data_IF_898329246447
#
_entry.id   IF_898329246447
#
_cell.length_a   1.000
_cell.length_b   1.000
_cell.length_c   1.000
_cell.angle_alpha   90.00
_cell.angle_beta   90.00
_cell.angle_gamma   90.00
#
_symmetry.space_group_name_H-M   'P 1'
#
loop_
_entity.id
_entity.type
_entity.pdbx_description
1 polymer ?
#
# COMPACT_ATOMS: atom_id res chain seq x y z
N UNK A 1 -15.27 -28.19 16.07
CA UNK A 1 -14.10 -27.40 16.83
C UNK A 1 -13.94 -26.31 15.82
N UNK A 2 -14.36 -25.07 17.06
CA UNK A 2 -14.18 -23.51 16.14
C UNK A 2 -13.02 -23.38 16.26
N UNK A 3 -12.34 -22.97 15.58
CA UNK A 3 -10.58 -22.10 15.61
C UNK A 3 -11.12 -21.05 15.89
N UNK A 4 -10.72 -20.48 17.32
CA UNK A 4 -10.32 -19.37 17.82
C UNK A 4 -9.84 -18.53 17.04
N UNK A 5 -10.61 -17.52 16.06
CA UNK A 5 -9.78 -16.44 15.60
C UNK A 5 -9.63 -15.56 16.33
N UNK A 6 -8.15 -15.43 16.39
CA UNK A 6 -7.14 -14.50 17.24
C UNK A 6 -8.05 -12.76 16.41
N UNK A 7 -8.55 -12.26 17.93
CA UNK A 7 -9.39 -11.42 17.88
C UNK A 7 -9.06 -10.11 17.61
N UNK A 8 -8.03 -9.90 16.52
CA UNK A 8 -7.50 -8.29 16.20
C UNK A 8 -8.08 -8.16 14.86
N UNK A 9 -8.82 -6.80 14.95
CA UNK A 9 -9.44 -6.11 13.48
C UNK A 9 -8.33 -6.09 12.45
N UNK A 10 -8.23 -6.17 11.52
CA UNK A 10 -7.33 -6.19 10.12
C UNK A 10 -6.98 -4.46 10.49
N UNK A 11 -5.57 -4.50 10.27
CA UNK A 11 -5.18 -2.93 10.21
C UNK A 11 -5.76 -2.05 8.93
N UNK A 12 -5.77 -0.44 8.97
CA UNK A 12 -6.84 -0.48 7.90
C UNK A 12 -5.56 0.79 7.52
N UNK A 13 -5.34 1.08 6.38
CA UNK A 13 -4.64 1.96 5.32
C UNK A 13 -5.79 3.15 4.65
N UNK A 14 -5.27 4.42 5.02
CA UNK A 14 -6.32 5.25 3.92
C UNK A 14 -5.45 5.85 3.41
N UNK A 15 -5.40 6.02 1.82
CA UNK A 15 -4.37 6.76 1.01
C UNK A 15 -4.89 7.27 0.15
N UNK A 16 -3.97 8.73 -0.27
CA UNK A 16 -4.00 9.51 -1.08
C UNK A 16 -4.79 11.01 -0.60
N UNK A 17 -4.23 11.22 0.35
CA UNK A 17 -4.43 12.29 1.16
C UNK A 17 -3.77 13.73 0.42
N UNK A 18 -4.94 14.80 -0.16
CA UNK A 18 -4.27 15.68 -0.47
C UNK A 18 -4.20 17.13 -0.06
N UNK A 19 -4.86 17.36 1.37
CA UNK A 19 -5.28 18.45 2.24
C UNK A 19 -5.00 18.34 3.48
N UNK A 20 -4.83 19.43 4.52
CA UNK A 20 -4.41 19.17 5.73
C UNK A 20 -5.98 18.56 6.41
N UNK A 21 -7.00 18.94 5.94
CA UNK A 21 -8.36 18.79 5.96
C UNK A 21 -8.65 16.75 5.76
N UNK A 22 -7.68 16.38 5.08
CA UNK A 22 -7.43 15.04 5.34
C UNK A 22 -7.36 14.05 6.17
N UNK A 23 -6.44 14.98 6.82
CA UNK A 23 -5.56 14.32 8.23
C UNK A 23 -6.74 14.08 9.38
N UNK A 24 -8.03 14.80 9.37
CA UNK A 24 -8.88 14.76 10.05
C UNK A 24 -9.67 13.78 10.31
N UNK A 25 -9.99 13.23 8.72
CA UNK A 25 -10.54 12.30 8.14
C UNK A 25 -10.20 10.84 8.81
N UNK A 26 -8.84 10.55 8.62
CA UNK A 26 -8.09 9.94 8.40
C UNK A 26 -7.74 9.51 10.08
N UNK A 27 -7.33 10.42 10.97
CA UNK A 27 -7.83 10.47 12.29
C UNK A 27 -9.18 10.13 13.43
N UNK A 28 -10.08 10.12 12.70
CA UNK A 28 -10.99 10.07 13.29
C UNK A 28 -12.00 8.77 12.82
N UNK A 29 -11.55 7.97 11.81
CA UNK A 29 -12.00 6.77 11.25
C UNK A 29 -10.83 5.82 12.42
N UNK A 30 -9.81 6.35 12.86
CA UNK A 30 -9.13 5.43 13.90
C UNK A 30 -8.18 4.43 12.72
N UNK A 31 -7.43 5.20 11.23
CA UNK A 31 -7.08 4.13 10.56
C UNK A 31 -5.20 3.78 11.34
N UNK A 32 -4.85 2.89 10.99
CA UNK A 32 -3.22 2.42 11.58
C UNK A 32 -2.50 3.21 10.61
N UNK A 33 -2.65 3.45 9.44
CA UNK A 33 -1.52 3.87 8.07
C UNK A 33 -2.45 5.24 7.33
N UNK A 34 -1.43 6.42 7.02
CA UNK A 34 -2.09 7.45 6.38
C UNK A 34 -0.70 7.29 5.02
N UNK A 35 -1.46 7.52 3.44
CA UNK A 35 -0.75 6.93 2.24
C UNK A 35 -0.48 8.44 2.09
N UNK A 36 0.34 8.78 1.97
CA UNK A 36 1.16 10.08 1.13
C UNK A 36 1.39 9.50 -0.41
N UNK A 37 1.28 10.20 -1.64
CA UNK A 37 1.18 9.89 -3.32
C UNK A 37 2.43 10.85 -3.58
N UNK A 38 3.32 10.54 -3.86
CA UNK A 38 4.34 10.88 -4.68
C UNK A 38 4.86 10.52 -5.99
N UNK A 39 3.97 10.59 -7.25
CA UNK A 39 4.32 10.62 -8.23
C UNK A 39 3.05 11.34 -9.46
N UNK A 40 4.09 12.19 -10.05
CA UNK A 40 3.70 13.37 -11.07
C UNK A 40 2.10 13.11 -11.90
N UNK A 41 2.41 12.18 -12.45
CA UNK A 41 0.98 11.89 -13.23
C UNK A 41 0.13 11.38 -12.31
N UNK A 42 -0.23 11.69 -10.77
CA UNK A 42 -1.26 11.10 -10.05
C UNK A 42 -1.53 12.39 -9.91
N UNK A 43 -3.12 12.55 -9.84
CA UNK A 43 -4.20 13.07 -9.42
C UNK A 43 -4.07 13.84 -7.84
N UNK A 44 -3.18 12.97 -7.22
CA UNK A 44 -3.26 12.61 -6.01
C UNK A 44 -1.58 13.08 -5.18
N UNK A 45 -1.04 13.45 -6.39
CA UNK A 45 0.51 13.31 -6.00
C UNK A 45 0.43 15.29 -5.19
N UNK A 46 1.60 14.92 -4.34
CA UNK A 46 2.22 15.90 -3.17
C UNK A 46 3.24 17.15 -3.52
N UNK A 47 3.30 17.70 -3.48
CA UNK A 47 4.78 18.26 -3.02
C UNK A 47 5.31 18.24 -1.72
N UNK A 48 6.57 18.29 -1.50
CA UNK A 48 6.99 17.96 -0.23
C UNK A 48 6.44 18.76 0.90
N UNK A 49 5.81 20.17 0.82
CA UNK A 49 5.54 20.59 1.67
C UNK A 49 4.15 21.07 1.93
N UNK A 50 3.37 20.09 1.17
CA UNK A 50 1.93 19.96 1.48
C UNK A 50 1.99 18.90 1.98
N UNK A 51 3.04 17.40 2.15
CA UNK A 51 2.88 16.59 2.84
C UNK A 51 3.20 17.13 4.22
N UNK A 52 4.35 17.52 4.54
CA UNK A 52 4.54 18.11 5.97
C UNK A 52 3.51 18.77 6.65
N UNK A 53 2.63 19.51 5.51
CA UNK A 53 1.45 20.19 6.19
C UNK A 53 0.58 19.42 7.08
N UNK A 54 0.29 18.14 5.80
CA UNK A 54 -0.57 17.00 5.87
C UNK A 54 -0.34 16.37 7.54
N UNK A 55 0.63 16.06 7.68
CA UNK A 55 1.40 15.13 8.76
C UNK A 55 1.54 15.81 9.70
N UNK A 56 1.88 16.64 10.02
CA UNK A 56 1.71 17.95 10.92
C UNK A 56 0.30 17.16 11.91
N UNK A 57 -0.78 17.26 11.29
CA UNK A 57 -2.13 17.20 11.71
C UNK A 57 -2.56 15.67 12.06
N UNK A 58 -1.73 14.79 11.21
CA UNK A 58 -1.56 13.41 11.53
C UNK A 58 -1.55 12.51 12.81
N UNK A 59 -2.27 11.92 13.69
CA UNK A 59 -2.02 11.19 14.80
C UNK A 59 -0.82 10.83 15.26
N UNK A 60 -0.07 11.12 16.15
CA UNK A 60 1.25 10.32 16.14
C UNK A 60 1.50 8.44 16.00
N UNK A 61 0.09 8.55 16.34
CA UNK A 61 -0.23 6.25 16.66
C UNK A 61 -0.31 5.92 15.01
N UNK A 62 -0.59 7.00 14.28
CA UNK A 62 -0.58 6.56 13.01
C UNK A 62 0.54 6.62 12.24
N UNK A 63 1.07 5.57 11.66
CA UNK A 63 2.13 5.12 10.39
C UNK A 63 2.07 6.16 9.11
N UNK A 64 3.12 6.86 8.99
CA UNK A 64 2.85 7.49 7.87
C UNK A 64 3.45 6.73 6.42
N UNK A 65 3.15 6.73 5.36
CA UNK A 65 3.31 5.71 3.77
C UNK A 65 3.73 6.41 3.35
N UNK A 66 5.05 6.78 2.51
CA UNK A 66 5.12 7.49 1.08
C UNK A 66 5.04 6.20 -0.20
N UNK A 67 3.74 7.10 -1.03
CA UNK A 67 3.36 5.95 -1.76
C UNK A 67 4.08 6.13 -3.33
N UNK A 68 5.08 5.14 -3.74
CA UNK A 68 5.95 6.02 -4.93
C UNK A 68 5.69 5.03 -6.07
N UNK A 69 6.16 5.32 -7.33
CA UNK A 69 6.17 4.60 -8.26
C UNK A 69 7.00 4.17 -9.46
N UNK A 70 8.17 3.35 -9.13
CA UNK A 70 9.31 3.08 -10.19
C UNK A 70 10.38 4.44 -9.64
N UNK A 71 10.62 4.39 -8.13
CA UNK A 71 11.63 5.31 -7.86
C UNK A 71 13.00 5.06 -7.88
N UNK A 72 13.76 5.82 -8.22
CA UNK A 72 15.33 5.93 -8.27
C UNK A 72 15.92 6.24 -6.71
N UNK A 73 17.07 6.04 -6.30
CA UNK A 73 17.85 6.13 -4.89
C UNK A 73 17.52 7.30 -4.39
N UNK A 74 17.57 8.37 -5.19
CA UNK A 74 17.76 9.67 -4.74
C UNK A 74 16.56 10.07 -4.61
N UNK A 75 15.35 9.60 -5.12
CA UNK A 75 13.91 9.81 -4.73
C UNK A 75 13.46 9.19 -3.08
N UNK A 76 14.14 8.17 -3.08
CA UNK A 76 13.93 7.34 -1.69
C UNK A 76 14.84 7.94 -0.64
N UNK A 77 15.77 8.11 -0.81
CA UNK A 77 16.86 9.43 0.18
C UNK A 77 16.33 10.43 0.23
N UNK A 78 15.60 10.84 -0.60
CA UNK A 78 14.50 11.96 -0.36
C UNK A 78 13.36 12.00 1.09
N UNK A 79 12.86 11.31 0.57
CA UNK A 79 11.61 10.68 1.13
C UNK A 79 11.79 10.21 2.22
N UNK A 80 12.88 9.30 3.10
CA UNK A 80 13.56 9.30 4.20
C UNK A 80 13.91 10.62 5.23
N UNK A 81 14.18 11.07 4.61
CA UNK A 81 14.32 12.90 5.46
C UNK A 81 12.76 13.28 6.13
N UNK A 82 12.24 12.91 5.17
CA UNK A 82 10.34 13.77 5.52
C UNK A 82 10.25 12.82 6.16
N UNK A 83 10.73 11.97 7.30
CA UNK A 83 10.50 11.21 8.41
C UNK A 83 8.95 10.38 8.41
N UNK A 84 8.65 9.73 7.12
CA UNK A 84 7.69 8.57 7.14
C UNK A 84 8.59 7.35 7.62
N UNK A 85 7.43 6.19 7.85
CA UNK A 85 7.36 4.99 8.68
C UNK A 85 7.60 4.08 7.48
N UNK A 86 7.24 3.98 6.09
CA UNK A 86 7.18 2.95 5.50
C UNK A 86 7.06 3.50 4.08
N UNK A 87 7.67 3.28 3.07
CA UNK A 87 8.24 3.64 1.58
C UNK A 87 7.17 2.74 0.78
N UNK A 88 6.45 2.34 -0.03
CA UNK A 88 5.43 1.77 -0.75
C UNK A 88 5.68 2.20 -2.41
N UNK A 89 5.59 1.22 -2.75
CA UNK A 89 6.80 1.21 -4.12
C UNK A 89 5.53 0.08 -5.06
N UNK A 90 4.96 1.10 -6.20
CA UNK A 90 4.58 0.32 -7.95
C UNK A 90 5.53 0.42 -8.32
N UNK A 91 4.98 0.05 -9.82
CA UNK A 91 5.97 0.10 -10.83
C UNK A 91 7.14 -1.11 -10.61
N UNK A 92 8.07 -0.93 -11.51
CA UNK A 92 9.18 -1.42 -11.53
C UNK A 92 10.30 -1.43 -10.21
N UNK A 93 10.18 -2.29 -9.35
CA UNK A 93 11.07 -2.61 -8.43
C UNK A 93 12.99 -2.41 -8.79
N UNK A 94 13.37 -1.39 -9.01
CA UNK A 94 14.88 -1.39 -8.81
C UNK A 94 15.59 -1.23 -7.59
N UNK A 95 16.79 -2.33 -7.70
CA UNK A 95 17.70 -2.91 -6.69
C UNK A 95 18.75 -1.68 -6.26
N UNK A 96 19.10 -0.16 -6.75
CA UNK A 96 19.55 0.90 -6.19
C UNK A 96 18.56 1.31 -5.61
N UNK A 97 17.11 1.60 -5.89
CA UNK A 97 15.94 2.07 -4.71
C UNK A 97 16.17 1.18 -3.37
N UNK A 98 16.05 0.15 -3.35
CA UNK A 98 15.50 -1.06 -2.38
C UNK A 98 17.08 -1.22 -1.59
N UNK A 99 18.08 -0.71 -2.06
CA UNK A 99 19.37 -1.03 -1.29
C UNK A 99 19.60 0.44 -0.57
N UNK A 100 19.24 1.16 -1.27
CA UNK A 100 18.88 3.07 -0.97
C UNK A 100 17.82 3.66 0.39
N UNK A 101 16.68 2.26 0.28
CA UNK A 101 15.72 2.15 1.78
C UNK A 101 16.63 1.84 2.72
N UNK A 102 16.24 2.39 3.81
CA UNK A 102 16.03 2.40 5.03
C UNK A 102 15.23 1.96 6.05
N UNK A 103 14.20 2.30 5.32
CA UNK A 103 12.76 1.73 5.82
C UNK A 103 11.82 0.71 5.08
N UNK A 104 11.21 0.01 6.06
CA UNK A 104 10.23 -0.97 5.80
C UNK A 104 9.63 -0.38 4.31
N UNK A 105 9.89 -1.40 2.97
CA UNK A 105 9.24 -1.80 1.79
C UNK A 105 7.83 -2.44 1.78
N UNK A 106 7.09 -1.79 1.21
CA UNK A 106 6.01 -2.33 0.75
C UNK A 106 6.18 -2.43 -0.85
N UNK A 107 5.84 -3.36 -1.57
CA UNK A 107 5.82 -4.05 -2.35
C UNK A 107 4.09 -3.53 -3.71
N UNK A 108 3.81 -3.08 -4.22
CA UNK A 108 2.35 -3.45 -4.85
C UNK A 108 2.57 -3.94 -6.15
N UNK A 109 2.06 -4.69 -6.93
CA UNK A 109 1.52 -6.05 -7.52
C UNK A 109 0.25 -5.88 -7.73
N UNK A 110 0.14 -5.46 -8.78
CA UNK A 110 -1.42 -6.37 -10.47
C UNK A 110 -1.49 -7.55 -10.29
N UNK A 111 -2.76 -8.39 -9.65
CA UNK A 111 -3.28 -9.79 -9.77
C UNK A 111 -4.17 -9.68 -11.11
N UNK A 112 -4.74 -8.87 -11.90
CA UNK A 112 -5.11 -8.77 -12.36
C UNK A 112 -4.79 -8.94 -13.88
N UNK A 113 -3.14 -8.73 -13.89
CA UNK A 113 -2.48 -8.55 -14.95
C UNK A 113 -1.67 -9.81 -14.70
N UNK A 114 -2.06 -11.24 -15.46
CA UNK A 114 -1.26 -12.35 -15.22
C UNK A 114 0.43 -11.47 -15.68
N UNK A 115 0.91 -11.28 -16.45
CA UNK A 115 2.16 -11.30 -17.24
C UNK A 115 2.84 -9.80 -16.18
N UNK A 116 1.89 -9.05 -16.01
CA UNK A 116 2.60 -8.27 -14.86
C UNK A 116 3.11 -8.74 -13.37
N UNK A 117 2.20 -9.51 -13.15
CA UNK A 117 2.16 -10.02 -11.81
C UNK A 117 3.56 -11.18 -11.70
N UNK A 118 3.55 -11.92 -13.21
CA UNK A 118 4.53 -13.30 -13.15
C UNK A 118 5.89 -12.24 -13.19
N UNK A 119 6.00 -11.27 -14.06
CA UNK A 119 7.34 -10.07 -13.92
C UNK A 119 7.55 -9.76 -13.04
N UNK A 120 6.64 -9.31 -12.09
CA UNK A 120 7.32 -8.47 -10.83
C UNK A 120 7.49 -9.58 -9.99
N UNK A 121 6.96 -10.55 -9.69
CA UNK A 121 7.37 -12.16 -9.26
C UNK A 121 8.80 -12.24 -8.88
N UNK A 122 9.42 -12.57 -10.95
CA UNK A 122 10.76 -13.03 -11.25
C UNK A 122 11.18 -11.52 -10.55
N UNK A 123 11.25 -10.55 -11.02
CA UNK A 123 12.27 -9.19 -10.26
C UNK A 123 12.12 -9.23 -9.00
N UNK A 124 11.33 -9.67 -8.56
CA UNK A 124 11.60 -9.96 -6.72
C UNK A 124 12.86 -10.69 -6.39
N UNK A 125 12.28 -11.88 -6.67
CA UNK A 125 13.33 -13.10 -6.67
C UNK A 125 14.83 -13.20 -7.12
N UNK A 126 14.58 -12.15 -8.14
CA UNK A 126 16.17 -11.76 -9.06
C UNK A 126 16.85 -10.67 -8.10
N UNK A 127 16.31 -10.17 -6.78
CA UNK A 127 17.05 -9.50 -5.99
C UNK A 127 17.70 -10.43 -4.95
N UNK A 128 19.28 -10.30 -4.70
CA UNK A 128 19.51 -10.08 -3.31
C UNK A 128 18.89 -10.30 -1.94
N UNK A 129 18.65 -12.01 -1.18
CA UNK A 129 17.88 -12.49 -0.22
C UNK A 129 17.74 -10.74 0.89
N UNK A 130 18.54 -10.24 1.25
CA UNK A 130 18.78 -8.96 1.96
C UNK A 130 18.32 -8.09 1.49
N UNK A 131 17.93 -7.78 0.63
CA UNK A 131 17.13 -6.77 -0.31
C UNK A 131 15.80 -7.32 -0.41
N UNK A 132 15.25 -8.62 -0.16
CA UNK A 132 13.90 -9.19 -0.16
C UNK A 132 13.35 -9.43 1.27
N UNK A 133 14.25 -8.96 2.38
CA UNK A 133 13.88 -9.26 2.92
C UNK A 133 13.53 -7.63 3.54
N UNK A 134 14.10 -6.41 2.86
CA UNK A 134 13.61 -5.50 3.20
C UNK A 134 12.03 -5.06 2.74
N UNK A 135 11.34 -5.92 2.21
CA UNK A 135 10.19 -6.14 1.39
C UNK A 135 9.11 -6.59 2.10
N UNK A 136 8.42 -5.92 3.67
CA UNK A 136 8.13 -6.60 4.61
C UNK A 136 6.47 -6.48 4.47
N UNK A 137 5.61 -6.08 3.09
CA UNK A 137 4.55 -6.53 2.76
C UNK A 137 4.26 -6.49 1.30
N UNK A 138 3.06 -7.08 0.87
CA UNK A 138 2.96 -6.98 -0.71
C UNK A 138 1.56 -6.90 -0.23
N UNK A 139 1.31 -5.45 -1.06
CA UNK A 139 0.26 -4.37 -1.56
C UNK A 139 -0.64 -5.42 -2.79
N UNK A 140 -1.75 -6.12 -2.47
CA UNK A 140 -2.23 -6.61 -4.11
C UNK A 140 -3.13 -5.60 -4.67
N UNK A 141 -3.33 -5.27 -5.69
CA UNK A 141 -4.07 -3.81 -5.84
C UNK A 141 -4.87 -4.48 -7.05
N UNK A 142 -5.95 -4.47 -7.50
CA UNK A 142 -6.66 -5.70 -7.98
C UNK A 142 -7.54 -4.47 -9.63
N UNK A 143 -7.08 -3.33 -9.19
CA UNK A 143 -7.11 -2.27 -10.74
C UNK A 143 -6.03 -1.79 -10.82
N UNK A 144 -5.70 -1.66 -12.13
CA UNK A 144 -4.37 -0.47 -12.40
C UNK A 144 -4.67 0.63 -11.58
N UNK A 145 -3.02 0.62 -10.90
CA UNK A 145 -2.61 2.22 -10.40
C UNK A 145 -3.80 3.38 -9.76
N UNK A 146 -4.55 2.79 -8.96
CA UNK A 146 -5.64 4.06 -8.33
C UNK A 146 -6.81 4.11 -9.18
N UNK A 147 -7.24 3.02 -10.06
CA UNK A 147 -8.48 3.48 -11.07
C UNK A 147 -9.81 3.02 -10.40
N UNK A 148 -10.03 2.62 -9.19
CA UNK A 148 -11.13 2.41 -8.77
C UNK A 148 -12.04 1.39 -8.68
N UNK A 149 -11.67 0.25 -9.77
CA UNK A 149 -12.55 -0.53 -10.84
C UNK A 149 -12.32 -1.84 -9.60
N UNK A 150 -13.63 -2.22 -10.02
CA UNK A 150 -14.07 -3.42 -8.69
C UNK A 150 -13.39 -4.79 -9.55
N UNK A 151 -12.29 -5.12 -8.51
CA UNK A 151 -11.34 -6.51 -8.53
C UNK A 151 -12.24 -7.33 -8.53
N UNK A 152 -12.10 -8.56 -9.65
CA UNK A 152 -13.13 -9.71 -9.73
C UNK A 152 -12.30 -10.58 -8.29
N UNK A 153 -13.24 -10.86 -7.33
CA UNK A 153 -12.68 -11.58 -6.45
C UNK A 153 -12.36 -12.94 -6.33
N UNK A 154 -13.76 -13.27 -7.68
CA UNK A 154 -13.77 -15.13 -7.44
C UNK A 154 -13.20 -15.42 -8.45
N UNK A 155 -11.83 -15.12 -8.94
CA UNK A 155 -11.05 -15.33 -10.17
C UNK A 155 -9.65 -15.47 -9.31
N UNK A 156 -9.40 -14.98 -8.24
CA UNK A 156 -8.15 -14.63 -7.16
C UNK A 156 -8.34 -15.25 -6.00
N UNK A 157 -9.18 -15.81 -5.55
CA UNK A 157 -9.10 -16.80 -4.35
C UNK A 157 -8.27 -17.99 -3.98
N UNK A 158 -7.70 -17.55 -4.83
CA UNK A 158 -5.98 -18.83 -4.24
C UNK A 158 -4.73 -17.89 -4.63
N UNK A 159 -5.01 -17.12 -3.70
CA UNK A 159 -3.33 -17.04 -3.05
C UNK A 159 -2.96 -17.40 -1.71
N UNK A 160 -1.92 -18.23 -2.63
CA UNK A 160 -1.34 -19.17 -0.96
C UNK A 160 -0.19 -18.21 -0.47
N UNK A 161 -0.60 -17.68 0.31
CA UNK A 161 -0.08 -16.59 1.55
C UNK A 161 1.18 -17.34 2.40
N UNK A 162 1.15 -18.37 2.42
CA UNK A 162 2.34 -19.07 2.61
C UNK A 162 4.00 -19.83 1.40
N UNK A 163 3.11 -19.26 0.26
CA UNK A 163 4.27 -19.42 -0.63
C UNK A 163 4.47 -18.45 -1.76
N UNK A 164 5.88 -18.54 -2.23
CA UNK A 164 5.66 -17.15 -2.90
C UNK A 164 6.60 -16.29 -2.37
N UNK A 165 6.15 -14.95 -3.28
CA UNK A 165 6.43 -13.43 -2.87
C UNK A 165 5.79 -13.04 -1.45
N UNK A 166 4.90 -13.76 -0.90
CA UNK A 166 3.77 -13.86 0.12
C UNK A 166 4.39 -14.49 1.47
N UNK A 167 5.21 -15.41 1.18
CA UNK A 167 5.98 -15.83 2.60
C UNK A 167 6.51 -15.33 3.27
N UNK A 168 6.54 -14.60 4.21
CA UNK A 168 6.92 -14.23 5.72
C UNK A 168 6.58 -12.89 5.66
N UNK A 169 5.39 -12.35 4.68
CA UNK A 169 5.00 -10.81 4.64
C UNK A 169 3.67 -10.29 4.95
N UNK A 170 3.35 -9.10 5.43
CA UNK A 170 2.22 -8.91 5.26
C UNK A 170 1.52 -8.86 4.04
N UNK A 171 0.08 -9.32 3.88
CA UNK A 171 -0.41 -9.13 3.03
C UNK A 171 -1.60 -7.85 3.16
N UNK A 172 -1.55 -7.15 2.16
CA UNK A 172 -2.21 -6.12 1.83
C UNK A 172 -3.33 -5.72 0.83
N UNK A 173 -4.80 -5.66 1.03
CA UNK A 173 -5.18 -5.84 0.33
C UNK A 173 -6.03 -4.65 -0.18
N UNK A 174 -5.74 -4.05 -1.79
CA UNK A 174 -6.35 -3.05 -2.12
C UNK A 174 -6.99 -3.31 -3.49
N UNK A 175 -7.52 -2.35 -4.41
CA UNK A 175 -8.26 -1.95 -5.30
C UNK A 175 -9.45 -1.96 -4.72
N UNK A 176 -10.31 -1.14 -5.47
CA UNK A 176 -11.51 -0.73 -5.41
C UNK A 176 -12.19 -0.87 -3.97
N UNK A 177 -11.46 -1.34 -2.83
CA UNK A 177 -12.15 -1.16 -1.50
C UNK A 177 -12.40 0.11 -1.70
N UNK A 178 -14.00 -0.02 -0.75
CA UNK A 178 -14.69 1.28 0.06
C UNK A 178 -15.46 0.68 1.12
N UNK A 179 -16.05 1.15 1.68
CA UNK A 179 -17.20 1.46 2.97
C UNK A 179 -18.15 0.01 2.58
N UNK A 180 -18.69 -0.12 1.45
CA UNK A 180 -19.65 -0.91 1.00
C UNK A 180 -19.28 -2.39 0.85
N UNK A 181 -17.73 -2.54 0.23
CA UNK A 181 -17.00 -4.05 -0.06
C UNK A 181 -16.43 -4.30 1.14
N UNK A 182 -15.54 -3.49 1.49
CA UNK A 182 -14.40 -3.93 2.50
C UNK A 182 -14.58 -4.92 3.14
N UNK A 183 -15.64 -5.05 4.17
CA UNK A 183 -15.87 -6.01 4.67
C UNK A 183 -16.04 -7.89 4.38
N UNK A 184 -16.66 -7.70 2.96
CA UNK A 184 -16.32 -9.13 2.20
C UNK A 184 -14.98 -8.86 1.50
N UNK A 185 -14.74 -8.04 1.47
CA UNK A 185 -12.69 -8.61 1.21
C UNK A 185 -12.39 -8.90 2.17
N UNK A 186 -12.07 -8.59 3.48
CA UNK A 186 -11.64 -9.18 4.85
C UNK A 186 -12.06 -10.18 4.85
N UNK A 187 -13.39 -10.59 4.92
CA UNK A 187 -13.94 -12.42 5.06
C UNK A 187 -13.12 -13.29 3.78
N UNK A 188 -13.10 -12.99 2.54
CA UNK A 188 -12.61 -13.51 1.48
C UNK A 188 -11.19 -13.52 1.60
N UNK A 189 -10.37 -12.77 1.89
CA UNK A 189 -9.10 -13.14 1.33
C UNK A 189 -8.54 -12.41 2.98
N UNK A 190 -8.68 -12.49 4.38
CA UNK A 190 -8.23 -12.40 5.35
C UNK A 190 -7.15 -12.02 5.65
N UNK A 191 -6.87 -10.57 5.00
CA UNK A 191 -5.70 -9.60 4.61
C UNK A 191 -5.55 -9.10 6.24
N UNK A 192 -4.56 -9.00 6.50
CA UNK A 192 -3.30 -8.45 7.81
C UNK A 192 -3.64 -6.59 7.21
N UNK A 193 -4.12 -6.25 6.46
CA UNK A 193 -4.48 -4.57 6.50
C UNK A 193 -5.19 -4.91 5.00
N UNK A 194 -6.09 -3.88 5.02
CA UNK A 194 -6.89 -3.28 4.06
C UNK A 194 -6.72 -1.94 4.01
N UNK A 195 -6.25 -2.02 1.96
CA UNK A 195 -6.46 -0.59 2.01
C UNK A 195 -7.24 0.09 0.92
N UNK A 196 -7.84 1.55 1.51
CA UNK A 196 -8.69 2.47 0.80
C UNK A 196 -8.27 3.67 0.58
N UNK A 197 -8.62 4.05 -0.74
CA UNK A 197 -8.47 5.28 -1.32
C UNK A 197 -9.36 6.25 -0.54
N UNK A 198 -8.76 7.54 -0.60
CA UNK A 198 -9.97 8.90 -0.25
C UNK A 198 -10.50 8.93 -1.64
N UNK A 199 -11.86 8.89 -1.76
CA UNK A 199 -12.75 9.19 -3.13
C UNK A 199 -12.88 10.57 -2.87
N UNK A 200 -12.86 11.61 -3.68
CA UNK A 200 -13.46 13.03 -3.55
C UNK A 200 -15.03 12.64 -3.85
N UNK A 201 -15.92 13.36 -3.13
CA UNK A 201 -17.25 13.22 -2.89
C UNK A 201 -17.61 13.44 -4.56
N UNK A 202 -17.94 12.53 -4.97
CA UNK A 202 -18.73 13.05 -6.79
C UNK A 202 -19.79 13.78 -6.21
N UNK A 203 -19.30 15.08 -7.01
CA UNK A 203 -20.35 16.10 -6.76
C UNK A 203 -21.45 15.90 -7.70
N UNK A 204 -22.79 15.48 -7.17
CA UNK A 204 -23.82 15.27 -8.12
C UNK A 204 -24.57 16.68 -8.37
#
# INVERSE_FOLDING_TARGET
MEGAVSGMRPEVKICGLKKPADAQYVNDAGADYAGFVFYEKSRRNLSRQQAEEIMKKISPRIKKVAVTVSPNAAQIKTLQQMKFDIIQMHGKLSEDAITAAELPVWYAINLSDPEEFEAKTKSFFELPEELQQKITAIVVDGAGYGGGQRFDWQKQLNIDRQAGIFAGRKFVLAGGLHAGNVAEGIRLFDPDLSLIHISEPTRH
#
